data_IF_839926471267
#
_entry.id   IF_839926471267
#
_cell.length_a   1.000
_cell.length_b   1.000
_cell.length_c   1.000
_cell.angle_alpha   90.00
_cell.angle_beta   90.00
_cell.angle_gamma   90.00
#
_symmetry.space_group_name_H-M   'P 1'
#
loop_
_entity.id
_entity.type
_entity.pdbx_description
1 polymer ?
#
# COMPACT_ATOMS: atom_id res chain seq x y z
N UNK A 1 37.41 11.94 -0.50
CA UNK A 1 36.16 10.52 -0.18
C UNK A 1 34.70 11.17 -0.41
N UNK A 2 34.05 9.23 -0.88
CA UNK A 2 32.73 10.61 -1.60
C UNK A 2 31.39 10.66 0.45
N UNK A 3 30.62 11.19 0.15
CA UNK A 3 29.61 11.29 1.16
C UNK A 3 29.09 10.62 1.41
N UNK A 4 29.00 9.78 2.61
CA UNK A 4 27.66 8.80 2.53
C UNK A 4 26.41 9.10 2.50
N UNK A 5 25.43 8.92 1.65
CA UNK A 5 23.93 8.98 1.33
C UNK A 5 23.07 8.44 2.66
N UNK A 6 23.29 9.22 3.51
CA UNK A 6 21.84 9.26 4.24
C UNK A 6 20.80 9.95 3.28
N UNK A 7 19.99 9.23 2.65
CA UNK A 7 18.61 9.40 2.19
C UNK A 7 17.96 8.80 2.81
N UNK A 8 17.31 9.10 3.86
CA UNK A 8 16.42 8.47 4.87
C UNK A 8 15.32 8.51 4.16
N UNK A 9 14.21 7.88 3.71
CA UNK A 9 13.20 8.33 3.07
C UNK A 9 12.28 8.59 4.47
N UNK A 10 12.10 9.83 4.85
CA UNK A 10 11.03 10.18 5.77
C UNK A 10 9.69 10.02 5.03
N UNK A 11 9.49 9.12 4.94
CA UNK A 11 7.61 8.31 4.92
C UNK A 11 7.49 9.42 6.39
N UNK A 12 6.21 9.77 6.51
CA UNK A 12 6.13 10.57 7.17
C UNK A 12 5.23 9.72 8.25
N UNK A 13 6.03 8.88 9.20
CA UNK A 13 5.74 7.32 9.41
C UNK A 13 4.49 6.90 10.16
N UNK A 14 3.95 8.35 10.41
CA UNK A 14 2.50 9.11 11.34
C UNK A 14 1.41 8.93 10.29
N UNK A 15 1.54 9.31 9.27
CA UNK A 15 0.43 9.26 8.31
C UNK A 15 -0.03 7.67 7.13
N UNK A 16 1.78 7.25 7.05
CA UNK A 16 1.67 5.76 7.18
C UNK A 16 0.99 5.02 8.00
N UNK A 17 1.07 5.20 9.37
CA UNK A 17 0.90 4.53 10.08
C UNK A 17 -0.54 4.17 10.59
N UNK A 18 -1.47 6.00 10.16
CA UNK A 18 -2.56 6.14 10.44
C UNK A 18 -3.17 5.20 9.23
N UNK A 19 -2.67 5.27 8.29
CA UNK A 19 -3.37 4.32 6.76
C UNK A 19 -3.22 3.14 7.24
N UNK A 20 -2.09 2.53 7.93
CA UNK A 20 -1.89 1.11 7.99
C UNK A 20 -2.72 0.41 9.13
N UNK A 21 -2.81 1.38 10.44
CA UNK A 21 -3.79 0.61 11.47
C UNK A 21 -5.04 0.47 11.42
N UNK A 22 -5.78 1.36 10.32
CA UNK A 22 -7.06 0.92 10.24
C UNK A 22 -7.62 0.07 8.94
N UNK A 23 -6.43 -0.30 8.28
CA UNK A 23 -6.80 -1.26 7.14
C UNK A 23 -6.21 -2.96 7.06
N UNK A 24 -5.16 -2.97 7.57
CA UNK A 24 -4.20 -4.07 7.18
C UNK A 24 -3.99 -4.88 8.08
N UNK A 25 -4.38 -6.33 7.38
CA UNK A 25 -3.70 -7.85 7.91
C UNK A 25 -2.24 -7.31 8.45
N UNK A 26 -1.53 -7.95 8.89
CA UNK A 26 -0.28 -7.90 9.14
C UNK A 26 0.25 -8.81 7.66
N UNK A 27 -0.38 -9.10 6.69
CA UNK A 27 0.56 -9.40 5.77
C UNK A 27 -0.13 -8.55 4.57
N UNK A 28 -1.14 -7.74 4.31
CA UNK A 28 -1.14 -6.78 3.88
C UNK A 28 0.26 -5.86 3.94
N UNK A 29 0.11 -5.44 5.07
CA UNK A 29 1.26 -4.60 5.42
C UNK A 29 2.62 -4.97 5.03
N UNK A 30 2.88 -5.89 5.04
CA UNK A 30 3.97 -6.50 4.70
C UNK A 30 4.19 -6.53 3.37
N UNK A 31 3.18 -6.85 2.73
CA UNK A 31 3.65 -6.85 1.23
C UNK A 31 3.71 -5.28 0.95
N UNK A 32 2.90 -4.55 1.51
CA UNK A 32 3.79 -2.95 1.17
C UNK A 32 4.79 -2.62 1.10
N UNK A 33 4.96 -2.99 2.39
CA UNK A 33 6.87 -2.48 2.91
C UNK A 33 7.41 -3.16 1.63
N UNK A 34 6.96 -4.62 0.85
CA UNK A 34 7.98 -4.96 0.13
C UNK A 34 8.33 -4.15 -1.14
N UNK A 35 6.94 -3.54 -1.19
CA UNK A 35 6.72 -2.21 -2.54
C UNK A 35 7.67 -1.47 -2.37
N UNK A 36 7.20 -0.86 -0.83
CA UNK A 36 8.63 0.40 -0.57
C UNK A 36 9.70 0.35 -0.72
N UNK A 37 10.20 -1.16 -0.24
CA UNK A 37 11.57 -1.44 -0.03
C UNK A 37 12.45 -1.73 -1.40
N UNK A 38 11.52 -1.97 -2.43
CA UNK A 38 12.02 -2.60 -3.80
C UNK A 38 11.67 -0.89 -4.83
N UNK A 39 11.46 -0.15 -3.96
CA UNK A 39 11.39 1.24 -4.56
C UNK A 39 10.22 1.50 -5.39
N UNK A 40 9.55 0.18 -5.93
CA UNK A 40 8.01 0.71 -6.72
C UNK A 40 6.96 1.53 -6.36
N UNK A 41 6.59 1.48 -5.37
CA UNK A 41 5.93 2.73 -4.48
C UNK A 41 6.96 3.51 -3.71
N UNK A 42 6.92 5.11 -3.85
CA UNK A 42 7.61 6.19 -3.24
C UNK A 42 7.07 6.46 -1.94
N UNK A 43 5.86 6.53 -2.02
CA UNK A 43 5.16 7.37 -0.98
C UNK A 43 3.28 7.03 -1.46
N UNK A 44 2.74 6.89 0.17
CA UNK A 44 1.66 6.11 0.04
C UNK A 44 0.85 7.44 0.87
N UNK A 45 -0.30 8.10 0.55
CA UNK A 45 -0.88 9.18 0.88
C UNK A 45 -2.60 8.56 1.62
N UNK A 46 -3.56 9.10 1.95
CA UNK A 46 -4.48 8.93 2.19
C UNK A 46 -5.96 8.25 1.35
N UNK A 47 -6.72 7.77 1.45
CA UNK A 47 -7.74 6.85 0.74
C UNK A 47 -8.22 8.02 -0.14
N UNK A 48 -8.79 7.40 -1.46
CA UNK A 48 -9.20 8.21 -2.33
C UNK A 48 -10.66 7.21 -2.27
N UNK A 49 -10.90 6.25 -2.43
CA UNK A 49 -11.70 5.78 -2.19
C UNK A 49 -12.39 4.76 -1.37
N UNK A 50 -13.51 4.23 -0.78
CA UNK A 50 -13.59 3.22 -0.21
C UNK A 50 -14.83 2.36 -0.93
N UNK A 51 -14.52 0.61 -1.27
CA UNK A 51 -15.69 0.10 -1.57
C UNK A 51 -16.20 -1.06 -0.53
N UNK A 52 -16.55 -2.17 -0.82
CA UNK A 52 -16.96 -3.12 -0.07
C UNK A 52 -15.83 -3.79 0.17
N UNK A 53 -15.09 -4.30 -1.10
CA UNK A 53 -14.08 -5.26 -0.96
C UNK A 53 -12.67 -4.97 -1.31
N UNK A 54 -12.78 -3.05 -1.49
CA UNK A 54 -11.18 -2.61 -1.32
C UNK A 54 -11.19 -1.86 -1.08
N UNK A 55 -10.17 -1.11 -0.28
CA UNK A 55 -9.63 0.53 -0.54
C UNK A 55 -9.05 1.03 -2.01
N UNK A 56 -9.06 2.43 -2.07
CA UNK A 56 -8.00 3.01 -3.03
C UNK A 56 -7.66 4.06 -2.55
N UNK A 57 -5.83 3.58 -2.43
CA UNK A 57 -5.08 5.18 -1.88
C UNK A 57 -4.40 5.74 -2.72
N UNK A 58 -3.80 6.61 -2.57
CA UNK A 58 -2.98 7.80 -3.62
C UNK A 58 -1.67 7.74 -3.04
N UNK A 59 -0.72 7.37 -4.09
CA UNK A 59 0.29 7.25 -3.74
C UNK A 59 1.40 8.25 -4.58
N UNK A 60 2.65 8.44 -4.67
CA UNK A 60 3.92 8.09 -6.05
C UNK A 60 5.13 6.96 -5.78
N UNK A 61 4.88 6.47 -7.41
CA UNK A 61 5.72 6.00 -7.90
C UNK A 61 7.21 6.20 -7.86
N UNK A 62 8.06 5.65 -8.38
CA UNK A 62 9.47 5.58 -8.67
C UNK A 62 9.83 7.02 -9.01
N UNK A 63 8.99 7.19 -9.55
CA UNK A 63 9.70 8.74 -10.37
C UNK A 63 8.26 9.58 -10.43
N UNK A 64 7.68 9.82 -8.93
CA UNK A 64 7.06 10.85 -8.85
C UNK A 64 5.50 11.03 -9.01
N UNK A 65 5.23 10.09 -10.62
CA UNK A 65 3.95 9.72 -11.19
C UNK A 65 2.91 9.84 -10.09
N UNK A 66 1.72 9.93 -10.23
CA UNK A 66 1.09 9.80 -9.52
C UNK A 66 -0.03 8.32 -9.58
N UNK A 67 0.00 7.19 -8.44
CA UNK A 67 -0.47 5.85 -8.29
C UNK A 67 -1.67 6.04 -7.71
N UNK A 68 -2.87 4.94 -8.59
CA UNK A 68 -3.15 4.26 -7.78
C UNK A 68 -3.28 2.93 -6.56
N UNK A 69 -2.95 3.05 -5.66
CA UNK A 69 -2.90 1.74 -4.81
C UNK A 69 -3.78 1.08 -4.49
N UNK A 70 -4.19 -0.04 -5.31
CA UNK A 70 -5.74 -0.96 -5.01
C UNK A 70 -5.54 -1.71 -3.76
N UNK A 71 -6.42 -1.91 -2.50
CA UNK A 71 -6.13 -3.00 -1.65
C UNK A 71 -7.14 -3.39 -1.06
N UNK A 72 -7.40 -4.82 -1.68
CA UNK A 72 -8.66 -5.49 -1.66
C UNK A 72 -8.32 -6.08 -0.32
N UNK A 73 -9.62 -5.72 0.42
CA UNK A 73 -10.18 -6.57 1.99
C UNK A 73 -10.40 -8.18 2.05
N UNK A 74 -9.37 -8.77 2.23
CA UNK A 74 -9.35 -9.99 2.41
C UNK A 74 -10.02 -10.03 3.84
N UNK A 75 -11.05 -9.89 4.28
CA UNK A 75 -11.62 -10.36 5.55
C UNK A 75 -12.51 -11.68 5.34
N UNK A 76 -12.06 -13.06 5.58
CA UNK A 76 -12.03 -14.14 5.70
C UNK A 76 -12.40 -15.18 4.27
N UNK A 77 -12.39 -16.75 4.52
CA UNK A 77 -12.43 -17.48 3.28
C UNK A 77 -13.42 -16.86 2.73
N UNK A 78 -14.41 -16.74 2.90
CA UNK A 78 -16.10 -16.25 1.83
C UNK A 78 -15.32 -15.23 0.61
N UNK A 79 -14.75 -14.21 1.13
CA UNK A 79 -14.28 -13.03 0.15
C UNK A 79 -13.54 -14.02 -1.07
N UNK A 80 -12.52 -14.64 -0.26
CA UNK A 80 -11.27 -15.88 -1.35
C UNK A 80 -12.48 -16.35 -2.73
N UNK A 81 -13.27 -17.09 -1.96
CA UNK A 81 -14.29 -17.97 -3.13
C UNK A 81 -14.89 -17.09 -3.92
N UNK A 82 -15.59 -15.86 -3.48
CA UNK A 82 -16.42 -15.56 -4.26
C UNK A 82 -14.96 -14.31 -5.27
N UNK A 83 -13.85 -14.18 -5.26
CA UNK A 83 -13.41 -13.57 -5.60
C UNK A 83 -12.94 -14.48 -7.20
N UNK A 84 -12.84 -15.89 -6.75
CA UNK A 84 -12.53 -17.25 -7.28
C UNK A 84 -13.75 -17.48 -8.57
N UNK A 85 -14.78 -17.07 -8.80
CA UNK A 85 -16.03 -17.43 -9.51
C UNK A 85 -15.82 -16.67 -10.41
N UNK A 86 -14.95 -15.27 -10.35
CA UNK A 86 -14.70 -14.52 -11.56
C UNK A 86 -13.53 -14.34 -12.31
N UNK A 87 -13.14 -15.22 -11.79
CA UNK A 87 -11.47 -15.11 -12.69
C UNK A 87 -11.41 -16.65 -13.51
N UNK A 88 -12.59 -17.15 -13.07
CA UNK A 88 -12.62 -18.62 -13.91
C UNK A 88 -13.70 -18.53 -15.33
#
# INVERSE_FOLDING_TARGET
>A
MPKNRSRGYRVDEDELREVLEEVFSRRTLMALYDLLNKGVIKRVYGVVAAGKEARIYWGKGKNEEDVAIKIFLVETAEFRRSMMRYII
#
